data_IF_021528594478
#
_entry.id   IF_021528594478
#
_cell.length_a   1.000
_cell.length_b   1.000
_cell.length_c   1.000
_cell.angle_alpha   90.00
_cell.angle_beta   90.00
_cell.angle_gamma   90.00
#
_symmetry.space_group_name_H-M   'P 1'
#
loop_
_entity.id
_entity.type
_entity.pdbx_description
1 polymer ?
#
# COMPACT_ATOMS: atom_id res chain seq x y z
N UNK A 1 3.26 -9.55 6.48
CA UNK A 1 2.52 -8.27 5.17
C UNK A 1 3.36 -8.31 3.79
N UNK A 2 4.65 -7.35 3.68
CA UNK A 2 5.26 -7.48 2.42
C UNK A 2 5.08 -8.49 1.75
N UNK A 3 5.77 -9.94 2.50
CA UNK A 3 6.30 -11.34 1.60
C UNK A 3 4.55 -12.07 1.31
N UNK A 4 3.51 -11.44 2.27
CA UNK A 4 1.92 -11.86 1.15
C UNK A 4 1.61 -11.54 -0.01
N UNK A 5 2.28 -9.95 -0.20
CA UNK A 5 1.82 -9.36 -1.51
C UNK A 5 3.08 -9.85 -2.37
N UNK A 6 4.41 -10.08 -2.38
CA UNK A 6 5.58 -10.66 -3.03
C UNK A 6 5.31 -11.82 -3.10
N UNK A 7 4.70 -13.04 -2.69
CA UNK A 7 4.67 -14.36 -3.06
C UNK A 7 3.43 -14.67 -3.72
N UNK A 8 2.31 -13.70 -3.85
CA UNK A 8 1.10 -13.67 -4.79
C UNK A 8 1.08 -13.51 -6.67
N UNK A 9 2.05 -12.82 -6.65
CA UNK A 9 2.50 -12.29 -8.24
C UNK A 9 3.51 -11.49 -8.46
N UNK A 10 4.54 -11.93 -7.20
CA UNK A 10 6.11 -11.37 -7.56
C UNK A 10 6.85 -9.45 -7.27
N UNK A 11 5.43 -9.06 -7.07
CA UNK A 11 5.33 -7.70 -6.84
C UNK A 11 6.01 -7.30 -5.78
N UNK A 12 7.37 -6.25 -6.24
CA UNK A 12 8.16 -5.68 -4.91
C UNK A 12 7.35 -4.38 -4.61
N UNK A 13 6.77 -4.26 -3.33
CA UNK A 13 6.19 -3.34 -2.53
C UNK A 13 7.33 -2.69 -1.52
N UNK A 14 7.40 -1.37 -1.26
CA UNK A 14 8.33 -1.11 -0.19
C UNK A 14 7.36 -0.43 0.98
N UNK A 15 7.70 -0.15 2.43
CA UNK A 15 7.25 -0.15 3.52
C UNK A 15 8.25 0.85 4.43
N UNK A 16 7.55 1.51 5.17
CA UNK A 16 7.97 3.00 5.56
C UNK A 16 6.87 4.05 5.94
N UNK A 17 7.64 5.12 6.80
CA UNK A 17 6.55 6.26 6.69
C UNK A 17 6.67 7.17 5.56
N UNK A 18 5.34 7.17 5.50
CA UNK A 18 4.95 8.11 3.85
C UNK A 18 6.06 8.99 3.52
N UNK A 19 6.48 10.00 4.30
CA UNK A 19 7.61 11.20 4.10
C UNK A 19 8.82 10.21 3.63
N UNK A 20 9.39 9.38 3.70
CA UNK A 20 10.58 8.98 3.39
C UNK A 20 9.97 7.68 2.05
N UNK A 21 9.22 7.22 1.94
CA UNK A 21 8.90 6.50 0.71
C UNK A 21 8.40 7.81 -0.63
N UNK A 22 7.52 8.79 -0.37
CA UNK A 22 7.04 9.17 -1.31
C UNK A 22 8.33 10.54 -1.54
N UNK A 23 8.44 10.53 -0.90
CA UNK A 23 10.60 11.82 -1.12
C UNK A 23 9.73 13.09 -0.83
N UNK A 24 8.72 13.41 -0.46
CA UNK A 24 7.73 14.87 -0.29
C UNK A 24 6.75 14.93 1.31
N UNK A 25 6.56 15.83 1.76
CA UNK A 25 6.10 16.74 3.09
C UNK A 25 4.48 16.25 2.64
N UNK A 26 3.61 15.81 3.59
CA UNK A 26 2.30 16.06 2.91
C UNK A 26 1.79 16.34 4.93
N UNK A 27 0.56 17.23 4.47
CA UNK A 27 0.00 17.33 6.27
C UNK A 27 -1.78 17.13 5.84
N UNK A 28 -2.36 16.81 6.84
CA UNK A 28 -3.63 16.96 6.71
C UNK A 28 -4.15 15.14 6.11
N UNK A 29 -3.10 14.28 5.81
CA UNK A 29 -3.43 12.91 5.66
C UNK A 29 -5.08 12.31 6.38
N UNK A 30 -5.68 11.83 5.63
CA UNK A 30 -6.40 10.77 6.50
C UNK A 30 -5.51 9.86 7.43
N UNK A 31 -4.55 9.30 7.16
CA UNK A 31 -3.77 8.56 7.56
C UNK A 31 -3.34 9.22 9.55
N UNK A 32 -2.58 10.31 8.83
CA UNK A 32 -2.22 11.16 10.06
C UNK A 32 -3.04 11.31 11.24
N UNK A 33 -4.62 11.59 10.53
CA UNK A 33 -5.66 12.20 11.01
C UNK A 33 -5.80 11.05 12.49
N UNK A 34 -6.19 9.33 11.69
CA UNK A 34 -6.34 8.67 12.48
C UNK A 34 -5.50 7.89 13.33
N UNK A 35 -4.26 8.15 12.88
CA UNK A 35 -2.87 8.08 14.00
C UNK A 35 -3.37 8.94 15.35
N UNK A 36 -3.56 10.44 14.75
CA UNK A 36 -3.55 11.01 16.37
C UNK A 36 -4.79 11.14 16.72
N UNK A 37 -6.27 10.88 16.04
CA UNK A 37 -7.26 10.86 16.78
C UNK A 37 -7.82 9.36 17.71
N UNK A 38 -7.36 8.45 16.90
CA UNK A 38 -7.27 7.36 17.12
C UNK A 38 -6.24 5.92 17.52
N UNK A 39 -5.16 6.32 18.14
CA UNK A 39 -4.16 5.72 17.86
C UNK A 39 -4.25 3.93 18.05
N UNK A 40 -4.78 3.67 18.71
CA UNK A 40 -5.42 2.46 18.71
C UNK A 40 -5.64 1.65 17.91
N UNK A 41 -5.89 2.39 16.86
CA UNK A 41 -6.11 1.67 15.41
C UNK A 41 -4.97 1.43 14.47
N UNK A 42 -4.56 0.41 13.68
CA UNK A 42 -4.14 0.27 12.90
C UNK A 42 -4.06 1.37 11.42
N UNK A 43 -3.72 2.51 11.39
CA UNK A 43 -3.45 3.52 10.21
C UNK A 43 -2.36 2.89 9.12
N UNK A 44 -2.71 2.33 7.61
CA UNK A 44 -2.23 2.64 6.87
C UNK A 44 -2.08 3.40 5.58
N UNK A 45 -1.39 3.60 4.13
CA UNK A 45 -1.57 3.93 3.37
C UNK A 45 -1.20 2.57 2.26
N UNK A 46 -1.70 3.02 1.13
CA UNK A 46 -0.94 1.80 0.14
C UNK A 46 -1.59 3.00 -1.13
N UNK A 47 0.11 2.47 -1.88
CA UNK A 47 0.36 2.93 -3.07
C UNK A 47 0.61 1.57 -3.78
N UNK A 48 -0.64 1.30 -4.87
CA UNK A 48 -0.45 0.24 -5.54
C UNK A 48 -0.06 -0.10 -6.47
N UNK A 49 -0.05 -0.81 -7.42
CA UNK A 49 0.91 -0.49 -8.93
C UNK A 49 0.71 0.75 -9.71
N UNK A 50 1.41 1.49 -10.85
CA UNK A 50 2.62 0.64 -11.04
C UNK A 50 3.41 1.02 -9.76
N UNK A 51 4.94 0.46 -10.57
CA UNK A 51 6.03 1.25 -9.60
C UNK A 51 6.42 2.82 -9.78
N UNK A 52 7.10 3.30 -8.84
CA UNK A 52 7.33 4.94 -8.74
C UNK A 52 8.06 4.89 -10.25
N UNK A 53 7.66 6.12 -10.53
CA UNK A 53 7.87 6.38 -12.12
C UNK A 53 7.96 5.03 -13.51
N UNK A 54 6.77 4.74 -13.42
CA UNK A 54 6.05 3.82 -14.38
C UNK A 54 5.38 5.08 -15.30
N UNK A 55 5.77 5.13 -16.62
CA UNK A 55 5.19 5.91 -17.73
C UNK A 55 3.33 5.34 -17.75
N UNK A 56 2.74 4.59 -17.44
CA UNK A 56 1.99 4.14 -17.53
C UNK A 56 0.23 5.05 -16.34
N UNK A 57 1.61 5.24 -14.95
CA UNK A 57 0.85 5.85 -13.92
C UNK A 57 -0.64 5.60 -13.57
N UNK A 58 -1.64 6.42 -13.74
CA UNK A 58 -2.78 6.19 -13.53
C UNK A 58 -3.54 5.21 -14.54
N UNK A 59 -3.01 4.86 -15.62
CA UNK A 59 -4.20 4.30 -16.52
C UNK A 59 -3.27 3.07 -17.12
N UNK A 60 -3.30 2.30 -15.84
CA UNK A 60 -2.85 0.92 -16.15
C UNK A 60 -3.64 -0.01 -16.76
N UNK A 61 -3.23 -1.02 -17.44
CA UNK A 61 -3.93 -1.86 -18.58
C UNK A 61 -4.95 -2.45 -17.57
N UNK A 62 -6.18 -3.11 -18.42
CA UNK A 62 -6.93 -3.89 -17.83
C UNK A 62 -6.72 -5.12 -16.94
N UNK A 63 -6.29 -5.28 -17.81
CA UNK A 63 -4.86 -7.31 -17.31
C UNK A 63 -4.08 -6.89 -15.96
N UNK A 64 -4.02 -5.87 -15.46
CA UNK A 64 -3.56 -5.77 -14.05
C UNK A 64 -4.17 -5.46 -13.03
N UNK A 65 -5.56 -5.39 -13.27
CA UNK A 65 -6.81 -5.03 -12.30
C UNK A 65 -7.16 -6.51 -11.07
N UNK A 66 -6.65 -7.38 -11.92
CA UNK A 66 -7.25 -8.82 -10.87
C UNK A 66 -5.93 -8.88 -9.86
N UNK A 67 -4.20 -9.17 -10.50
CA UNK A 67 -3.33 -9.22 -9.93
C UNK A 67 -3.23 -8.26 -8.65
N UNK A 68 -3.68 -7.24 -9.19
CA UNK A 68 -3.56 -5.81 -8.16
C UNK A 68 -4.45 -6.03 -7.08
N UNK A 69 -5.05 -6.59 -7.16
CA UNK A 69 -6.87 -6.83 -5.97
C UNK A 69 -6.26 -8.22 -5.25
N UNK A 70 -5.54 -9.04 -6.23
CA UNK A 70 -5.53 -9.94 -4.91
C UNK A 70 -3.85 -9.82 -4.21
N UNK A 71 -2.93 -9.16 -4.93
CA UNK A 71 -1.35 -8.69 -3.61
C UNK A 71 -2.29 -7.55 -2.18
N UNK A 72 -3.13 -6.89 -2.99
CA UNK A 72 -3.73 -5.78 -1.64
C UNK A 72 -4.31 -6.82 -1.00
N UNK A 73 -5.52 -7.82 -1.06
CA UNK A 73 -6.14 -8.76 -0.59
C UNK A 73 -5.20 -9.42 0.68
N UNK A 74 -4.13 -10.19 0.06
CA UNK A 74 -3.51 -11.05 0.87
C UNK A 74 -2.57 -10.15 1.67
N UNK A 75 -2.54 -8.91 1.44
CA UNK A 75 -1.74 -8.09 2.72
C UNK A 75 -2.99 -7.87 3.57
N UNK A 76 -4.03 -7.31 3.18
CA UNK A 76 -4.74 -7.25 4.20
C UNK A 76 -5.49 -8.37 5.14
N UNK A 77 -5.52 -9.87 4.46
CA UNK A 77 -5.52 -11.45 5.06
C UNK A 77 -4.32 -11.50 6.47
N UNK A 78 -3.24 -10.78 5.78
CA UNK A 78 -1.84 -10.99 6.51
C UNK A 78 -2.19 -10.03 7.95
N UNK A 79 -2.27 -8.86 7.85
CA UNK A 79 -2.45 -8.05 8.64
C UNK A 79 -3.89 -8.09 9.77
N UNK A 80 -4.94 -9.09 9.53
CA UNK A 80 -6.03 -8.98 9.99
C UNK A 80 -5.87 -10.62 10.61
N UNK A 81 -4.91 -11.21 10.97
CA UNK A 81 -4.48 -12.08 11.18
C UNK A 81 -3.31 -12.06 11.84
N UNK A 82 -2.22 -11.04 12.12
CA UNK A 82 -1.58 -10.58 13.15
C UNK A 82 -1.79 -9.43 13.86
N UNK A 83 -3.19 -9.10 14.12
CA UNK A 83 -4.12 -8.17 15.50
C UNK A 83 -4.63 -9.47 15.98
#
# INVERSE_FOLDING_TARGET
>A
MLDSMIASHGMQYTTGNCLQLLGYSASGTSSDWVANRKPSILSLTYELRPKLNDRRGFVLPPTEIVATGEELYDSLKAMATAL
#
